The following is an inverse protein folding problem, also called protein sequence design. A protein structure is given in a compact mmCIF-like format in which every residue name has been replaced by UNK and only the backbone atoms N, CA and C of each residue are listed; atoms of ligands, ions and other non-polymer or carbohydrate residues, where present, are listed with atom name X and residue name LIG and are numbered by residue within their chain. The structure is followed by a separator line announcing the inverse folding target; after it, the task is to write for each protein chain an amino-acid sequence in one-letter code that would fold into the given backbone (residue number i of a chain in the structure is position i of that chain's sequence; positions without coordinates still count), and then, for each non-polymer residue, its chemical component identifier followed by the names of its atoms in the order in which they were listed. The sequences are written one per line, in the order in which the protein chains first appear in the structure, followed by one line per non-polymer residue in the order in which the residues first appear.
data_IF_540307480944
#
_entry.id   IF_540307480944
#
_cell.length_a   1.000
_cell.length_b   1.000
_cell.length_c   1.000
_cell.angle_alpha   90.00
_cell.angle_beta   90.00
_cell.angle_gamma   90.00
#
_symmetry.space_group_name_H-M   'P 1'
#
loop_
_entity.id
_entity.type
_entity.pdbx_description
1 polymer ?
#
# COMPACT_ATOMS: atom_id res chain seq x y z
N UNK A 1 6.89 8.07 11.08
CA UNK A 1 7.17 7.07 10.42
C UNK A 1 7.13 6.04 11.06
N UNK A 2 5.86 5.70 10.53
CA UNK A 2 5.52 3.64 11.46
C UNK A 2 5.31 2.90 10.17
N UNK A 3 5.89 1.58 10.33
CA UNK A 3 5.88 0.74 9.06
C UNK A 3 5.33 -0.58 9.60
N UNK A 4 4.01 -1.21 8.76
CA UNK A 4 3.95 -2.26 9.31
C UNK A 4 3.96 -2.92 7.84
N UNK A 5 3.82 -4.79 8.21
CA UNK A 5 3.81 -5.72 7.38
C UNK A 5 2.43 -6.53 6.80
N UNK A 6 2.25 -6.29 5.52
CA UNK A 6 1.51 -6.87 4.74
C UNK A 6 1.53 -8.02 4.34
N UNK A 7 0.93 -8.83 4.53
CA UNK A 7 0.89 -10.73 3.99
C UNK A 7 -0.09 -10.08 2.40
N UNK A 8 0.14 -10.26 1.30
CA UNK A 8 -0.55 -10.67 -0.16
C UNK A 8 -0.61 -12.12 0.03
N UNK A 9 -1.64 -12.99 -0.12
CA UNK A 9 -2.00 -14.50 -0.82
C UNK A 9 -2.32 -14.44 -1.86
N UNK A 10 -1.58 -14.97 -3.28
CA UNK A 10 -1.53 -14.68 -4.66
C UNK A 10 -1.18 -15.87 -5.00
N UNK A 11 -2.08 -16.90 -5.89
CA UNK A 11 -2.17 -18.04 -6.10
C UNK A 11 -1.17 -18.97 -5.82
N UNK A 12 -1.48 -19.20 -4.24
CA UNK A 12 -0.74 -20.33 -3.39
C UNK A 12 0.85 -19.72 -2.54
N UNK A 13 1.13 -18.15 -3.24
CA UNK A 13 2.34 -18.00 -2.85
C UNK A 13 1.62 -16.57 -1.60
N UNK A 14 2.78 -16.31 -0.62
CA UNK A 14 2.86 -15.54 0.22
C UNK A 14 3.81 -14.33 -0.23
N UNK A 15 3.03 -13.19 -0.37
CA UNK A 15 4.16 -12.63 -0.52
C UNK A 15 3.94 -10.85 0.67
N UNK A 16 4.97 -10.69 1.30
CA UNK A 16 5.14 -9.86 1.78
C UNK A 16 5.46 -8.53 1.54
N UNK A 17 5.29 -7.65 2.03
CA UNK A 17 4.88 -5.78 1.59
C UNK A 17 5.10 -5.04 3.00
N UNK A 18 6.61 -4.39 3.04
CA UNK A 18 6.59 -2.86 3.87
C UNK A 18 5.70 -2.34 3.81
N UNK A 19 4.95 -1.64 4.60
CA UNK A 19 4.07 -0.15 4.26
C UNK A 19 4.25 0.72 4.92
N UNK A 20 5.08 1.79 4.55
CA UNK A 20 5.38 2.95 5.94
C UNK A 20 4.37 3.72 5.50
N UNK A 21 3.73 5.02 5.89
CA UNK A 21 2.78 5.68 5.82
C UNK A 21 3.33 6.90 6.59
N UNK A 22 2.97 8.05 5.17
CA UNK A 22 3.30 9.29 5.83
C UNK A 22 2.08 10.29 5.56
N UNK A 23 1.46 11.31 6.75
CA UNK A 23 0.85 12.07 6.89
C UNK A 23 0.95 13.19 6.01
N UNK A 24 0.35 13.93 5.02
CA UNK A 24 0.77 14.56 4.16
C UNK A 24 -0.48 15.68 4.68
N UNK A 25 -0.48 17.16 4.10
CA UNK A 25 -2.02 18.05 4.38
C UNK A 25 -2.99 17.97 3.99
N UNK A 26 -3.20 16.94 2.88
CA UNK A 26 -4.42 16.81 2.44
C UNK A 26 -4.29 15.47 1.85
N UNK A 27 -3.51 14.38 2.34
CA UNK A 27 -3.71 12.70 1.97
C UNK A 27 -2.78 12.04 2.68
N UNK A 28 -2.67 10.78 2.96
CA UNK A 28 -1.88 9.98 3.41
C UNK A 28 -1.42 9.24 2.25
N UNK A 29 0.35 8.95 2.26
CA UNK A 29 0.87 8.74 1.35
C UNK A 29 0.98 6.94 1.89
N UNK A 30 1.30 6.28 1.57
CA UNK A 30 1.60 4.37 1.60
C UNK A 30 2.22 4.16 0.92
N UNK A 31 3.98 4.03 1.38
CA UNK A 31 4.95 3.65 0.56
C UNK A 31 4.85 2.29 1.03
N UNK A 32 4.80 1.38 -0.12
CA UNK A 32 5.02 0.55 -0.05
C UNK A 32 6.15 -0.39 -0.80
N UNK A 33 6.59 -1.30 -0.42
CA UNK A 33 7.98 -1.70 -0.88
C UNK A 33 7.74 -3.32 -0.38
N UNK A 34 8.37 -4.68 -1.15
CA UNK A 34 8.23 -5.89 -0.99
C UNK A 34 9.07 -6.11 -0.45
N UNK A 35 9.12 -6.85 0.70
CA UNK A 35 9.61 -7.55 1.90
C UNK A 35 11.17 -8.73 1.01
N UNK A 36 12.11 -8.29 0.69
CA UNK A 36 13.26 -9.07 0.31
C UNK A 36 12.87 -9.16 -1.54
N UNK A 37 13.33 -9.42 -2.02
CA UNK A 37 13.79 -9.75 -3.60
C UNK A 37 12.73 -11.17 -3.50
N UNK A 38 11.45 -11.01 -3.54
CA UNK A 38 10.49 -11.48 -3.70
C UNK A 38 10.48 -11.86 -5.41
N UNK A 39 10.06 -12.93 -6.12
CA UNK A 39 9.86 -13.10 -6.96
C UNK A 39 9.05 -12.78 -8.01
N UNK A 40 7.41 -11.86 -7.22
CA UNK A 40 6.86 -11.02 -7.69
C UNK A 40 8.00 -9.90 -8.75
N UNK A 41 7.19 -9.78 -9.68
CA UNK A 41 7.32 -8.72 -10.82
C UNK A 41 6.81 -7.37 -9.80
N UNK A 42 6.91 -7.03 -8.54
CA UNK A 42 5.94 -5.87 -8.03
C UNK A 42 7.32 -4.80 -8.40
N UNK A 43 6.82 -3.06 -8.21
CA UNK A 43 7.80 -2.07 -7.79
C UNK A 43 8.66 -2.18 -6.54
N UNK A 44 10.07 -1.74 -6.93
CA UNK A 44 10.77 -1.80 -5.83
C UNK A 44 10.27 -0.35 -4.72
N UNK A 45 9.68 0.36 -5.40
CA UNK A 45 9.04 1.90 -4.45
C UNK A 45 7.46 1.93 -5.30
N UNK A 46 6.41 1.28 -4.28
CA UNK A 46 5.47 1.96 -4.82
C UNK A 46 4.50 3.05 -4.26
N UNK A 47 3.65 3.72 -4.50
CA UNK A 47 3.39 4.67 -3.52
C UNK A 47 1.55 4.64 -3.81
N UNK A 48 1.14 4.86 -2.95
CA UNK A 48 -0.51 4.40 -2.79
C UNK A 48 -1.00 6.09 -2.16
N UNK A 49 -1.84 6.58 -2.65
CA UNK A 49 -1.62 8.26 -2.13
C UNK A 49 -3.56 7.89 -1.82
N UNK A 50 -4.02 8.14 -0.53
CA UNK A 50 -5.14 8.40 -0.36
C UNK A 50 -5.43 9.95 0.20
N UNK A 51 -6.10 10.39 -0.42
CA UNK A 51 -6.63 12.09 -0.65
C UNK A 51 -7.72 11.96 0.82
N UNK A 52 -7.78 13.06 1.38
CA UNK A 52 -8.71 13.23 2.68
C UNK A 52 -10.04 13.36 2.22
N UNK A 53 -10.52 14.17 0.78
CA UNK A 53 -11.49 14.20 -0.18
C UNK A 53 -11.70 13.06 -0.63
N UNK A 54 -11.39 11.68 -0.66
CA UNK A 54 -11.63 10.81 -2.11
C UNK A 54 -11.21 9.24 -0.60
N UNK A 55 -12.43 7.98 -1.03
CA UNK A 55 -12.56 7.30 -0.69
C UNK A 55 -11.59 6.42 -1.98
N UNK A 56 -11.35 6.29 -3.07
CA UNK A 56 -10.56 5.42 -3.56
C UNK A 56 -8.94 6.32 -4.09
N UNK A 57 -7.93 5.08 -3.80
CA UNK A 57 -7.07 5.46 -3.94
C UNK A 57 -6.13 5.98 -5.10
N UNK A 58 -4.98 6.39 -5.28
CA UNK A 58 -4.41 6.88 -6.65
C UNK A 58 -3.15 6.09 -6.16
N UNK A 59 -2.69 5.50 -7.63
CA UNK A 59 -1.35 5.10 -7.74
C UNK A 59 -0.87 5.24 -8.86
N UNK A 60 0.49 4.88 -9.40
CA UNK A 60 0.88 4.78 -10.66
C UNK A 60 0.46 3.05 -11.28
N UNK A 61 -0.65 3.06 -12.00
CA UNK A 61 -0.48 1.93 -12.71
C UNK A 61 0.36 1.91 -13.69
N UNK A 62 1.08 2.81 -14.50
CA UNK A 62 1.93 1.77 -15.19
C UNK A 62 3.15 1.33 -14.71
N UNK A 63 3.21 1.18 -13.73
CA UNK A 63 4.47 1.05 -12.76
C UNK A 63 4.03 -0.99 -12.58
N UNK A 64 2.54 -0.84 -12.54
CA UNK A 64 2.25 -2.58 -12.46
C UNK A 64 1.95 -3.36 -14.01
N UNK A 65 2.10 -4.41 -13.64
CA UNK A 65 1.90 -5.56 -14.42
C UNK A 65 0.32 -6.05 -14.02
N UNK A 66 -0.69 -6.80 -14.73
CA UNK A 66 -1.94 -7.38 -13.93
C UNK A 66 -1.84 -8.02 -12.42
N UNK A 67 -0.52 -9.10 -12.31
CA UNK A 67 -0.93 -9.48 -10.83
C UNK A 67 -0.19 -8.27 -9.84
N UNK A 68 0.51 -7.32 -10.77
CA UNK A 68 1.20 -6.03 -9.69
C UNK A 68 -0.62 -5.75 -9.05
N UNK A 69 -1.26 -5.33 -10.35
CA UNK A 69 -2.61 -4.63 -10.22
C UNK A 69 -3.84 -5.06 -8.94
N UNK A 70 -3.53 -6.30 -9.19
CA UNK A 70 -4.49 -7.35 -8.26
C UNK A 70 -3.78 -7.29 -6.46
N UNK A 71 -2.44 -7.43 -6.55
CA UNK A 71 -1.65 -7.56 -5.47
C UNK A 71 -1.91 -5.78 -4.86
N UNK A 72 -2.08 -4.93 -5.88
CA UNK A 72 -2.25 -3.28 -5.01
C UNK A 72 -4.01 -3.14 -4.84
N UNK A 73 -4.69 -3.69 -5.25
CA UNK A 73 -6.04 -3.79 -5.00
C UNK A 73 -6.19 -4.67 -3.53
N UNK A 74 -5.44 -5.72 -3.42
CA UNK A 74 -5.53 -6.56 -1.77
C UNK A 74 -5.09 -5.30 -1.24
N UNK A 75 -3.65 -4.78 -0.81
CA UNK A 75 -3.13 -4.27 -0.02
C UNK A 75 -3.73 -2.87 0.05
N UNK A 76 -4.36 -2.34 -0.82
CA UNK A 76 -5.69 -1.44 -0.98
C UNK A 76 -6.67 -1.74 0.39
N UNK A 77 -7.35 -3.23 0.12
CA UNK A 77 -8.52 -3.44 0.73
C UNK A 77 -8.27 -3.45 2.39
N UNK A 78 -6.23 -4.12 2.76
CA UNK A 78 -6.11 -4.35 4.23
C UNK A 78 -6.04 -3.28 4.32
N UNK A 79 -5.12 -2.05 3.68
CA UNK A 79 -4.94 -0.30 4.31
C UNK A 79 -6.13 0.12 4.81
N UNK A 80 -6.75 -0.15 3.88
CA UNK A 80 -8.37 0.45 4.35
C UNK A 80 -8.84 -0.20 5.30
N UNK A 81 -9.09 -1.50 5.90
CA UNK A 81 -9.47 -2.12 6.87
C UNK A 81 -9.07 -1.30 8.18
N UNK A 82 -7.76 -1.03 8.35
CA UNK A 82 -6.64 -0.84 9.53
C UNK A 82 -5.85 0.22 9.02
N UNK A 83 -7.19 1.76 8.69
CA UNK A 83 -6.23 2.50 8.87
C UNK A 83 -4.99 3.30 9.80
N UNK A 84 -4.33 3.90 9.29
CA UNK A 84 -3.59 4.19 10.03
C UNK A 84 -3.36 5.25 11.20
N UNK A 85 -3.75 4.85 12.55
CA UNK A 85 -4.48 5.87 13.84
C UNK A 85 -2.79 6.94 14.00
N UNK A 86 -3.19 8.54 13.21
CA UNK A 86 -2.24 9.13 13.75
C UNK A 86 -2.20 9.95 15.23
N UNK A 87 -0.89 9.71 15.81
CA UNK A 87 -1.56 10.36 17.07
C UNK A 87 -1.89 12.16 16.48
N UNK A 88 -3.07 12.39 17.02
CA UNK A 88 -3.69 14.33 17.15
C UNK A 88 -4.31 14.17 15.92
N UNK A 89 -4.67 13.19 14.44
CA UNK A 89 -5.38 13.81 13.37
C UNK A 89 -7.04 13.53 13.83
N UNK A 90 -8.26 14.94 13.81
CA UNK A 90 -9.34 14.78 14.43
C UNK A 90 -9.86 13.45 13.49
N UNK A 91 -10.69 12.75 14.53
CA UNK A 91 -12.30 11.73 13.94
C UNK A 91 -12.92 12.79 13.22
#
# INVERSE_FOLDING_TARGET
MMTRQITVSYNDQHYMYDVAFERQDNATVYHIKPHKKSAVAFPEHFDIIKSDDSEQPQYDVKALNEEGKQIADVLWQQISLFPPQFKGGKA
#
